data_IF_596343388946
#
_entry.id   IF_596343388946
#
_cell.length_a   1.000
_cell.length_b   1.000
_cell.length_c   1.000
_cell.angle_alpha   90.00
_cell.angle_beta   90.00
_cell.angle_gamma   90.00
#
_symmetry.space_group_name_H-M   'P 1'
#
loop_
_entity.id
_entity.type
_entity.pdbx_description
1 polymer ?
#
# COMPACT_ATOMS: atom_id res chain seq x y z
N UNK A 1 -5.69 39.63 12.11
CA UNK A 1 -4.64 39.50 12.05
C UNK A 1 -4.39 38.39 10.80
N UNK A 2 -4.76 39.05 9.28
CA UNK A 2 -4.39 38.84 8.31
C UNK A 2 -3.25 37.89 7.85
N UNK A 3 -3.38 36.76 7.48
CA UNK A 3 -2.46 36.22 6.81
C UNK A 3 -2.39 35.95 5.73
N UNK A 4 -1.46 36.68 5.17
CA UNK A 4 -1.13 37.32 3.74
C UNK A 4 -0.69 35.94 3.14
N UNK A 5 -1.91 34.80 2.58
CA UNK A 5 -1.67 33.81 1.64
C UNK A 5 -0.64 34.09 0.33
N UNK A 6 0.40 34.52 0.45
CA UNK A 6 1.34 34.37 -1.02
C UNK A 6 1.33 33.24 -1.76
N UNK A 7 0.27 33.55 -2.89
CA UNK A 7 0.13 32.28 -3.65
C UNK A 7 1.21 31.78 -4.79
N UNK A 8 1.58 30.25 -4.23
CA UNK A 8 2.69 30.26 -4.40
C UNK A 8 2.36 29.47 -5.91
N UNK A 9 3.69 29.26 -6.84
CA UNK A 9 3.35 27.80 -8.37
C UNK A 9 3.61 26.31 -7.43
N UNK A 10 2.88 25.70 -8.00
CA UNK A 10 2.84 24.10 -7.85
C UNK A 10 4.31 24.03 -7.76
N UNK A 11 4.89 24.33 -9.17
CA UNK A 11 6.15 24.16 -9.59
C UNK A 11 7.06 24.40 -8.26
N UNK A 12 7.09 25.34 -7.46
CA UNK A 12 8.03 25.90 -6.14
C UNK A 12 7.60 24.93 -5.19
N UNK A 13 5.91 24.58 -4.80
CA UNK A 13 5.64 23.65 -4.01
C UNK A 13 6.48 21.97 -4.18
N UNK A 14 6.37 21.93 -5.67
CA UNK A 14 6.72 20.43 -5.58
C UNK A 14 9.03 20.29 -5.48
N UNK A 15 9.10 21.57 -5.98
CA UNK A 15 10.60 21.72 -5.63
C UNK A 15 11.02 21.47 -4.47
N UNK A 16 10.55 22.50 -3.81
CA UNK A 16 10.94 22.22 -2.05
C UNK A 16 10.28 20.75 -1.14
N UNK A 17 9.47 19.91 -1.94
CA UNK A 17 9.31 18.78 -1.65
C UNK A 17 10.27 17.98 -1.75
N UNK A 18 10.56 17.84 -3.10
CA UNK A 18 11.61 17.07 -3.60
C UNK A 18 13.24 17.01 -3.10
N UNK A 19 13.49 18.75 -2.57
CA UNK A 19 14.22 19.19 -2.03
C UNK A 19 14.64 18.36 -0.71
N UNK A 20 13.62 17.92 0.39
CA UNK A 20 13.23 16.91 1.14
C UNK A 20 13.09 15.58 1.39
N UNK A 21 13.23 15.51 -0.46
CA UNK A 21 13.29 13.75 -0.75
C UNK A 21 11.77 13.30 -0.17
N UNK A 22 11.19 14.35 -0.41
CA UNK A 22 9.26 13.93 -0.53
C UNK A 22 9.15 13.70 -2.34
N UNK A 23 9.00 11.96 -2.79
CA UNK A 23 8.42 11.74 -4.09
C UNK A 23 6.98 11.46 -3.87
N UNK A 24 6.46 11.55 -4.73
CA UNK A 24 4.91 11.58 -4.77
C UNK A 24 5.07 9.37 -5.25
N UNK A 25 3.52 8.81 -5.05
CA UNK A 25 4.14 7.88 -4.88
C UNK A 25 2.76 7.04 -4.45
N UNK A 26 2.05 5.88 -5.27
CA UNK A 26 0.86 5.26 -4.94
C UNK A 26 0.79 4.70 -3.71
N UNK A 27 -0.57 4.96 -2.71
CA UNK A 27 -0.55 4.19 -1.66
C UNK A 27 -0.52 2.70 -1.83
N UNK A 28 0.27 2.24 -1.23
CA UNK A 28 0.16 0.69 -1.23
C UNK A 28 -1.10 0.19 0.23
N UNK A 29 -2.01 0.16 -0.30
CA UNK A 29 -3.22 -0.30 0.54
C UNK A 29 -3.02 -1.88 1.31
N UNK A 30 -2.79 -2.09 2.28
CA UNK A 30 -2.66 -2.88 3.32
C UNK A 30 -3.19 -3.29 4.42
N UNK A 31 -3.91 -4.53 5.00
CA UNK A 31 -4.38 -5.16 6.20
C UNK A 31 -3.29 -4.52 7.56
N UNK A 32 -3.88 -3.92 8.32
CA UNK A 32 -2.95 -3.62 9.26
C UNK A 32 -3.03 -5.20 9.97
N UNK A 33 -2.09 -5.95 10.14
CA UNK A 33 -2.07 -7.03 10.57
C UNK A 33 -1.33 -6.81 12.29
N UNK A 34 -2.29 -7.79 13.11
CA UNK A 34 -2.18 -8.04 14.51
C UNK A 34 -0.45 -9.14 14.49
N UNK A 35 0.16 -8.52 15.85
CA UNK A 35 1.47 -9.73 16.14
C UNK A 35 0.62 -11.01 16.20
N UNK A 36 -0.20 -11.74 16.68
CA UNK A 36 -0.92 -12.81 16.47
C UNK A 36 -0.80 -13.57 15.09
N UNK A 37 -1.96 -12.41 14.28
CA UNK A 37 -2.00 -12.67 12.68
C UNK A 37 -0.82 -13.06 11.83
N UNK A 38 0.55 -12.55 12.07
CA UNK A 38 1.69 -12.59 11.82
C UNK A 38 2.56 -13.73 11.94
N UNK A 39 2.04 -13.90 13.46
CA UNK A 39 2.68 -14.95 13.56
C UNK A 39 1.82 -16.45 12.62
N UNK A 40 0.48 -16.42 12.75
CA UNK A 40 -0.14 -17.75 12.52
C UNK A 40 -0.05 -17.91 11.10
N UNK A 41 0.14 -16.62 10.07
CA UNK A 41 0.28 -16.44 8.86
C UNK A 41 1.71 -17.42 8.35
N UNK A 42 2.99 -16.63 9.50
CA UNK A 42 4.03 -17.29 9.01
C UNK A 42 4.18 -18.61 9.21
N UNK A 43 3.83 -19.32 10.07
CA UNK A 43 3.80 -20.72 10.78
C UNK A 43 2.74 -21.70 9.23
N UNK A 44 2.02 -20.92 8.82
CA UNK A 44 1.07 -21.42 7.80
C UNK A 44 1.66 -21.53 6.56
N UNK A 45 2.74 -20.14 6.06
CA UNK A 45 3.28 -20.23 4.86
C UNK A 45 4.82 -21.40 5.09
N UNK A 46 4.98 -21.40 6.71
CA UNK A 46 6.46 -22.70 6.50
C UNK A 46 5.82 -23.84 6.58
N UNK A 47 5.07 -24.10 7.22
CA UNK A 47 4.17 -25.42 6.99
C UNK A 47 4.19 -26.45 5.79
N UNK A 48 3.55 -24.79 4.81
CA UNK A 48 3.55 -25.15 3.32
C UNK A 48 4.55 -25.21 2.08
N UNK A 49 5.67 -24.80 2.87
CA UNK A 49 6.77 -24.06 1.87
C UNK A 49 7.55 -25.17 1.22
N UNK A 50 7.42 -26.49 1.84
CA UNK A 50 7.84 -27.85 0.79
C UNK A 50 6.60 -28.27 -0.01
N UNK A 51 5.54 -27.69 -0.02
CA UNK A 51 4.39 -27.90 -0.68
C UNK A 51 4.74 -28.82 -2.01
N UNK A 52 4.41 -29.85 -2.97
CA UNK A 52 4.91 -29.99 -4.38
C UNK A 52 3.85 -29.53 -5.22
N UNK A 53 3.83 -29.47 -6.46
CA UNK A 53 2.75 -28.90 -6.97
C UNK A 53 1.61 -29.79 -7.18
N UNK A 54 1.74 -31.04 -7.24
CA UNK A 54 0.90 -32.19 -6.93
C UNK A 54 -0.14 -31.81 -5.13
N UNK A 55 0.65 -31.38 -4.58
CA UNK A 55 -0.48 -30.92 -3.22
C UNK A 55 -0.73 -29.58 -3.77
N UNK A 56 -0.85 -28.90 -4.01
CA UNK A 56 -1.28 -27.61 -4.92
C UNK A 56 -2.09 -27.84 -5.38
N UNK A 57 -2.53 -28.62 -6.21
CA UNK A 57 -3.45 -29.54 -7.42
C UNK A 57 -4.58 -29.93 -6.39
N UNK A 58 -4.41 -30.53 -5.02
CA UNK A 58 -5.17 -31.12 -4.31
C UNK A 58 -6.63 -29.72 -3.68
N UNK A 59 -5.93 -29.11 -3.49
CA UNK A 59 -6.90 -27.55 -2.93
C UNK A 59 -7.33 -27.02 -3.61
N UNK A 60 -8.65 -26.56 -3.55
CA UNK A 60 -9.46 -25.51 -4.36
C UNK A 60 -9.50 -24.72 -3.26
N UNK A 61 -9.61 -23.25 -3.80
CA UNK A 61 -9.68 -22.31 -3.84
C UNK A 61 -10.97 -21.66 -4.28
N UNK A 62 -12.05 -21.11 -2.79
CA UNK A 62 -12.51 -19.84 -2.94
C UNK A 62 -12.48 -18.65 -2.62
N UNK A 63 -13.06 -17.79 -2.65
CA UNK A 63 -13.29 -16.09 -2.51
C UNK A 63 -14.50 -15.50 -3.33
N UNK A 64 -15.15 -14.23 -2.41
CA UNK A 64 -15.67 -13.24 -3.19
C UNK A 64 -15.12 -12.17 -3.24
N UNK A 65 -15.45 -11.85 -4.47
CA UNK A 65 -14.97 -10.33 -5.42
C UNK A 65 -15.97 -9.48 -5.48
N UNK A 66 -15.80 -8.38 -5.26
CA UNK A 66 -16.63 -7.34 -5.72
C UNK A 66 -16.45 -6.61 -7.39
N UNK A 67 -17.59 -6.30 -7.58
CA UNK A 67 -17.26 -6.25 -9.82
C UNK A 67 -18.09 -4.77 -9.36
N UNK A 68 -17.07 -3.62 -9.79
CA UNK A 68 -18.24 -2.38 -9.87
C UNK A 68 -18.50 -1.77 -11.53
N UNK A 69 -19.09 -1.81 -11.74
CA UNK A 69 -19.88 -1.35 -13.21
C UNK A 69 -19.29 0.07 -13.61
N UNK A 70 -19.35 1.63 -12.36
CA UNK A 70 -18.72 2.42 -12.59
C UNK A 70 -18.17 2.60 -11.48
N UNK A 71 -17.27 3.50 -11.21
CA UNK A 71 -16.41 3.94 -10.25
C UNK A 71 -14.99 4.08 -10.07
N UNK A 72 -14.66 5.57 -10.18
CA UNK A 72 -12.66 5.62 -9.72
C UNK A 72 -12.37 4.81 -8.53
N UNK A 73 -11.80 3.81 -8.58
CA UNK A 73 -11.05 2.60 -7.57
C UNK A 73 -9.94 3.61 -7.81
N UNK A 74 -9.43 4.63 -7.58
CA UNK A 74 -8.18 6.12 -7.89
C UNK A 74 -7.28 5.12 -6.85
N UNK A 75 -5.75 5.02 -7.60
CA UNK A 75 -4.69 5.14 -6.67
C UNK A 75 -4.72 6.53 -5.80
N UNK A 76 -4.83 6.38 -4.71
CA UNK A 76 -4.54 7.97 -3.52
C UNK A 76 -3.61 7.72 -4.06
N UNK A 77 -2.70 9.35 -4.15
CA UNK A 77 -1.08 9.97 -4.71
C UNK A 77 -0.77 10.02 -2.81
N UNK A 78 0.27 10.01 -2.46
CA UNK A 78 0.92 10.41 -1.14
C UNK A 78 2.14 11.06 -1.89
N UNK A 79 2.46 11.59 -0.45
CA UNK A 79 4.39 12.41 -0.59
C UNK A 79 4.52 11.63 0.33
N UNK A 80 5.84 11.03 0.13
CA UNK A 80 6.33 9.87 1.20
C UNK A 80 8.31 9.88 1.44
N UNK A 81 9.27 9.68 1.88
CA UNK A 81 10.40 9.55 1.45
C UNK A 81 10.73 8.13 1.45
N UNK A 82 11.63 7.47 0.98
CA UNK A 82 12.19 6.19 0.30
C UNK A 82 12.22 5.71 1.21
N UNK A 83 11.31 4.25 1.60
CA UNK A 83 11.32 3.47 2.65
C UNK A 83 10.16 3.56 3.61
N UNK A 84 9.80 4.36 3.41
CA UNK A 84 8.08 4.96 4.22
C UNK A 84 7.30 4.44 3.29
N UNK A 85 6.88 3.84 2.62
CA UNK A 85 6.27 2.68 1.50
C UNK A 85 5.25 1.72 2.53
N UNK A 86 5.42 1.24 3.75
CA UNK A 86 5.06 0.38 4.48
C UNK A 86 4.38 0.87 5.68
N UNK A 87 5.35 2.47 5.73
CA UNK A 87 3.99 3.05 7.10
C UNK A 87 2.72 3.45 6.82
N UNK A 88 1.96 3.38 8.08
CA UNK A 88 0.41 3.10 7.68
C UNK A 88 0.66 4.68 6.90
#
# INVERSE_FOLDING_TARGET
>A
MDFDIKCVCPRTVRGRLLEIVLRGCKVRRKPLLTEFQRKRRLTWAREHSLWTIKDWEKVIFSDESQFYISGNQSSVYVRRRTHEEFSP
#
